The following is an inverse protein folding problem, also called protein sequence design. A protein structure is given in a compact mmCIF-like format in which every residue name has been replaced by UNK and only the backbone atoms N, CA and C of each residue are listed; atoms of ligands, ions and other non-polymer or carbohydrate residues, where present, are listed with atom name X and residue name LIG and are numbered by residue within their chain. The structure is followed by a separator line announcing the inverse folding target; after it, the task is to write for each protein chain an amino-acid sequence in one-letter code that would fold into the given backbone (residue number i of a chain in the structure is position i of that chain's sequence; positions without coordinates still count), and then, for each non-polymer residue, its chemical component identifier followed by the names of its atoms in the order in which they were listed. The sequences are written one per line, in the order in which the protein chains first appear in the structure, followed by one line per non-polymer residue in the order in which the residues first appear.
data_IF_682838477592
#
_entry.id   IF_682838477592
#
_cell.length_a   1.000
_cell.length_b   1.000
_cell.length_c   1.000
_cell.angle_alpha   90.00
_cell.angle_beta   90.00
_cell.angle_gamma   90.00
#
_symmetry.space_group_name_H-M   'P 1'
#
loop_
_entity.id
_entity.type
_entity.pdbx_description
1 polymer ?
#
# COMPACT_ATOMS: atom_id res chain seq x y z
N UNK A 1 37.05 23.65 1.95
CA UNK A 1 36.31 22.90 1.63
C UNK A 1 34.82 23.18 0.59
N UNK A 2 34.75 22.43 -0.67
CA UNK A 2 34.14 22.16 -1.05
C UNK A 2 32.57 22.15 -0.78
N UNK A 3 31.76 22.97 -1.44
CA UNK A 3 30.02 23.27 -0.89
C UNK A 3 29.40 22.06 -1.72
N UNK A 4 28.98 21.36 -1.57
CA UNK A 4 28.07 20.31 -1.78
C UNK A 4 27.02 20.64 -2.35
N UNK A 5 27.34 20.36 -4.36
CA UNK A 5 26.28 19.99 -4.74
C UNK A 5 24.78 20.20 -4.63
N UNK A 6 23.81 20.92 -4.80
CA UNK A 6 22.44 20.30 -4.78
C UNK A 6 21.85 19.35 -5.59
N UNK A 7 21.74 18.07 -5.00
CA UNK A 7 20.58 17.51 -5.35
C UNK A 7 19.97 18.01 -6.32
N UNK A 8 19.54 17.89 -7.77
CA UNK A 8 18.22 18.60 -8.13
C UNK A 8 17.06 18.84 -7.75
N UNK A 9 16.45 19.12 -7.63
CA UNK A 9 14.54 19.26 -7.15
C UNK A 9 14.03 18.28 -8.07
N UNK A 10 12.90 17.62 -7.17
CA UNK A 10 11.86 16.97 -8.38
C UNK A 10 11.29 18.53 -8.31
N UNK A 11 10.75 18.97 -9.48
CA UNK A 11 10.62 20.06 -10.06
C UNK A 11 9.20 20.77 -9.37
N UNK A 12 9.43 21.75 -9.28
CA UNK A 12 9.16 22.98 -8.79
C UNK A 12 7.36 22.71 -10.06
N UNK A 13 6.47 22.60 -9.02
CA UNK A 13 4.77 22.32 -9.65
C UNK A 13 4.93 22.08 -10.72
N UNK A 14 4.26 20.68 -10.94
CA UNK A 14 3.45 19.81 -11.90
C UNK A 14 2.25 21.00 -12.20
N UNK A 15 2.36 21.09 -13.78
CA UNK A 15 1.36 21.98 -14.68
C UNK A 15 0.14 20.95 -14.67
N UNK A 16 -0.82 21.48 -14.60
CA UNK A 16 -2.08 20.63 -15.04
C UNK A 16 -2.17 19.88 -16.73
N UNK A 17 -1.21 20.54 -17.46
CA UNK A 17 -0.66 20.31 -19.00
C UNK A 17 -0.26 18.63 -18.33
N UNK A 18 0.48 18.14 -17.77
CA UNK A 18 1.59 17.34 -17.65
C UNK A 18 1.11 15.99 -17.17
N UNK A 19 -0.09 16.24 -17.07
CA UNK A 19 -1.16 15.38 -16.70
C UNK A 19 -1.80 15.07 -17.80
N UNK A 20 -1.88 15.38 -19.04
CA UNK A 20 -2.08 14.86 -20.84
C UNK A 20 -1.98 13.57 -21.01
N UNK A 21 -2.79 12.83 -21.37
CA UNK A 21 -2.71 11.34 -21.47
C UNK A 21 -1.40 11.58 -22.78
N UNK A 22 -0.75 10.31 -22.88
CA UNK A 22 0.31 10.06 -24.18
C UNK A 22 1.58 11.34 -23.71
N UNK A 23 1.21 12.72 -23.12
CA UNK A 23 2.48 12.84 -23.11
C UNK A 23 3.51 12.57 -22.21
N UNK A 24 5.00 12.65 -22.82
CA UNK A 24 6.53 12.19 -21.88
C UNK A 24 6.51 13.15 -21.03
N UNK A 25 6.55 12.85 -19.62
CA UNK A 25 6.71 14.46 -18.97
C UNK A 25 8.08 13.67 -17.96
N UNK A 26 9.23 14.45 -17.95
CA UNK A 26 10.44 14.09 -17.19
C UNK A 26 10.35 14.88 -15.94
N UNK A 27 10.47 13.90 -14.49
CA UNK A 27 10.10 13.89 -13.62
C UNK A 27 11.43 14.47 -12.96
N UNK A 28 12.24 13.23 -13.36
CA UNK A 28 13.90 13.04 -13.31
C UNK A 28 14.45 13.09 -14.29
N UNK A 29 15.97 12.78 -13.96
CA UNK A 29 17.40 12.38 -14.55
C UNK A 29 16.91 10.76 -15.07
N UNK A 30 16.49 9.61 -13.92
CA UNK A 30 16.14 8.84 -13.93
C UNK A 30 14.60 8.38 -14.07
N UNK A 31 13.60 9.15 -14.37
CA UNK A 31 12.13 9.16 -13.93
C UNK A 31 11.63 9.76 -15.51
N UNK A 32 10.70 8.90 -16.03
CA UNK A 32 9.92 9.94 -16.68
C UNK A 32 8.31 9.42 -17.14
N UNK A 33 7.55 10.20 -16.70
CA UNK A 33 6.02 9.80 -16.78
C UNK A 33 5.18 9.92 -18.11
N UNK A 34 3.95 8.86 -18.55
CA UNK A 34 3.34 8.88 -19.50
C UNK A 34 1.88 8.65 -18.88
N UNK A 35 0.72 9.48 -18.78
CA UNK A 35 -0.38 9.46 -18.10
C UNK A 35 -0.97 8.65 -19.43
N UNK A 36 -1.97 7.67 -18.76
CA UNK A 36 -2.99 6.92 -19.95
C UNK A 36 -3.83 7.48 -20.31
N UNK A 37 -5.11 7.27 -21.16
CA UNK A 37 -5.63 8.02 -21.53
C UNK A 37 -7.03 7.32 -21.20
N UNK A 38 -7.22 6.60 -19.77
CA UNK A 38 -8.24 6.26 -19.24
C UNK A 38 -8.81 6.83 -18.13
N UNK A 39 -9.19 8.15 -18.39
CA UNK A 39 -9.20 9.23 -17.28
C UNK A 39 -10.90 8.80 -16.92
N UNK A 40 -11.35 8.92 -15.45
CA UNK A 40 -12.42 8.37 -14.78
C UNK A 40 -12.93 9.26 -13.52
N UNK A 41 -13.58 8.42 -12.62
CA UNK A 41 -14.11 9.36 -11.31
C UNK A 41 -12.68 8.24 -10.86
N UNK A 42 -12.41 7.17 -11.20
CA UNK A 42 -11.56 6.24 -10.22
C UNK A 42 -10.10 6.65 -10.17
N UNK A 43 -9.45 6.95 -11.52
CA UNK A 43 -8.23 7.22 -11.94
C UNK A 43 -8.22 8.28 -12.44
N UNK A 44 -8.73 9.45 -11.84
CA UNK A 44 -8.84 11.21 -12.17
C UNK A 44 -8.49 11.11 -13.75
N UNK A 45 -7.39 12.05 -14.22
CA UNK A 45 -6.36 12.35 -15.55
C UNK A 45 -6.26 11.04 -16.14
N UNK A 46 -6.11 9.75 -15.43
CA UNK A 46 -5.49 8.56 -16.26
C UNK A 46 -4.92 7.83 -15.01
N UNK A 47 -3.96 6.80 -15.72
CA UNK A 47 -3.10 5.93 -14.86
C UNK A 47 -1.30 6.56 -15.39
N UNK A 48 -0.87 6.75 -14.18
CA UNK A 48 0.67 7.30 -14.54
C UNK A 48 1.45 5.75 -14.90
N UNK A 49 1.79 5.58 -16.18
CA UNK A 49 2.80 5.25 -16.12
C UNK A 49 4.48 5.62 -15.93
N UNK A 50 5.05 4.76 -15.20
CA UNK A 50 6.34 5.49 -15.45
C UNK A 50 7.25 4.98 -16.13
N UNK A 51 8.30 5.21 -16.95
CA UNK A 51 9.43 4.73 -17.55
C UNK A 51 11.26 5.37 -16.70
N UNK A 52 11.39 4.44 -16.55
CA UNK A 52 12.56 4.25 -15.49
C UNK A 52 14.01 3.32 -16.38
N UNK A 53 15.25 4.28 -15.61
CA UNK A 53 16.40 4.29 -16.58
C UNK A 53 16.98 5.17 -17.42
N UNK A 54 18.16 5.78 -17.24
CA UNK A 54 18.78 6.31 -18.61
C UNK A 54 20.23 5.73 -19.15
N UNK A 55 19.98 4.89 -20.15
CA UNK A 55 18.97 4.48 -21.36
C UNK A 55 17.77 3.64 -20.34
N UNK A 56 16.46 4.06 -20.94
CA UNK A 56 15.55 3.19 -20.06
C UNK A 56 15.17 1.86 -20.21
N UNK A 57 15.12 1.06 -18.96
CA UNK A 57 14.94 -0.49 -19.32
C UNK A 57 13.77 -1.18 -18.07
N UNK A 58 13.21 0.13 -17.90
CA UNK A 58 12.00 -0.43 -17.25
C UNK A 58 10.79 0.34 -17.50
N UNK A 59 9.80 -0.08 -17.16
CA UNK A 59 8.29 0.24 -17.01
C UNK A 59 7.76 -0.14 -15.83
N UNK A 60 6.98 0.84 -15.30
CA UNK A 60 6.20 0.64 -13.91
C UNK A 60 4.71 1.29 -14.13
N UNK A 61 3.47 0.24 -14.09
CA UNK A 61 2.78 0.10 -13.77
C UNK A 61 2.07 0.72 -15.75
N UNK A 62 2.17 -0.31 -16.67
CA UNK A 62 1.71 0.00 -17.84
C UNK A 62 0.83 0.47 -18.54
N UNK A 63 -0.16 0.46 -17.71
CA UNK A 63 -1.86 0.82 -17.43
C UNK A 63 -2.43 -0.09 -18.32
N UNK A 64 -3.73 0.37 -18.75
CA UNK A 64 -4.69 -0.50 -19.61
C UNK A 64 -3.84 -1.26 -20.86
N UNK A 65 -4.48 -1.93 -21.21
CA UNK A 65 -4.14 -2.32 -22.81
C UNK A 65 -4.97 -1.20 -23.94
N UNK A 66 -4.20 -0.59 -23.71
CA UNK A 66 -4.44 0.70 -24.73
C UNK A 66 -2.95 0.49 -26.31
N UNK A 67 -3.07 0.25 -27.41
CA UNK A 67 -2.22 -0.28 -28.08
C UNK A 67 -1.44 1.51 -28.36
N UNK A 68 -2.19 2.40 -28.53
CA UNK A 68 -1.16 3.91 -28.80
C UNK A 68 -0.38 4.23 -27.78
N UNK A 69 -0.98 4.22 -25.97
CA UNK A 69 -0.48 4.34 -25.16
C UNK A 69 1.06 3.33 -24.83
N UNK A 70 0.93 2.22 -24.75
CA UNK A 70 1.59 0.72 -25.01
C UNK A 70 3.04 1.01 -25.94
N UNK A 71 2.26 1.84 -27.22
CA UNK A 71 3.44 1.93 -28.12
C UNK A 71 4.27 3.22 -27.93
N UNK A 72 3.69 4.18 -27.04
CA UNK A 72 4.26 5.10 -26.58
C UNK A 72 5.66 5.01 -25.37
N UNK A 73 4.91 3.99 -24.37
CA UNK A 73 5.89 3.69 -23.92
C UNK A 73 7.05 2.87 -24.23
N UNK A 74 7.30 1.51 -25.34
CA UNK A 74 7.81 1.18 -25.93
C UNK A 74 9.06 2.28 -26.92
N UNK A 75 8.58 2.95 -27.22
CA UNK A 75 9.40 4.12 -27.79
C UNK A 75 10.13 4.77 -26.61
N UNK A 76 9.59 5.01 -25.48
CA UNK A 76 10.31 5.54 -24.36
C UNK A 76 11.14 5.22 -23.81
N UNK A 77 10.89 3.47 -23.93
CA UNK A 77 11.93 2.28 -23.40
C UNK A 77 12.15 1.45 -24.32
N UNK A 78 13.36 1.75 -25.15
CA UNK A 78 13.53 0.98 -26.66
C UNK A 78 14.33 -0.68 -26.39
N UNK A 79 15.13 -0.42 -25.27
CA UNK A 79 15.56 -1.46 -24.28
C UNK A 79 14.97 -2.08 -23.04
N UNK A 80 13.42 -2.26 -23.26
CA UNK A 80 12.67 -2.93 -22.00
C UNK A 80 13.21 -4.05 -21.50
N UNK A 81 13.23 -3.99 -20.53
CA UNK A 81 14.04 -5.63 -19.82
C UNK A 81 13.04 -5.83 -18.77
N UNK A 82 11.80 -4.96 -17.96
CA UNK A 82 11.34 -5.09 -16.86
C UNK A 82 10.09 -4.08 -17.01
N UNK A 83 8.94 -5.31 -16.84
CA UNK A 83 7.47 -4.58 -16.77
C UNK A 83 7.28 -4.93 -15.11
N UNK A 84 7.61 -3.48 -14.43
CA UNK A 84 7.15 -3.55 -12.73
C UNK A 84 5.35 -3.32 -12.84
N UNK A 85 5.01 -3.72 -11.80
CA UNK A 85 3.62 -3.97 -11.40
C UNK A 85 3.28 -3.50 -10.24
N UNK A 86 2.62 -2.52 -9.86
CA UNK A 86 2.30 -2.08 -8.36
C UNK A 86 1.07 -2.85 -7.79
N UNK A 87 0.17 -3.18 -8.90
CA UNK A 87 -0.97 -4.38 -7.97
C UNK A 87 -1.96 -4.72 -9.57
N UNK A 88 -2.51 -5.57 -9.28
CA UNK A 88 -3.34 -6.13 -10.26
C UNK A 88 -4.17 -5.83 -10.86
N UNK A 89 -4.48 -4.53 -10.61
CA UNK A 89 -6.09 -3.81 -10.98
C UNK A 89 -6.09 -3.88 -12.16
N UNK A 90 -7.18 -3.85 -13.00
CA UNK A 90 -6.75 -3.64 -14.30
C UNK A 90 -6.16 -2.13 -14.92
N UNK A 91 -6.72 -1.00 -14.74
CA UNK A 91 -6.06 0.05 -14.82
C UNK A 91 -4.60 0.03 -14.70
N UNK A 92 -3.60 -0.44 -14.10
CA UNK A 92 -2.28 -0.67 -14.00
C UNK A 92 -1.84 -1.81 -14.72
N UNK A 93 -2.64 -3.07 -14.79
CA UNK A 93 -1.66 -4.41 -15.27
C UNK A 93 -2.16 -4.51 -16.43
N UNK A 94 -2.91 -4.45 -16.93
CA UNK A 94 -3.82 -5.03 -18.67
C UNK A 94 -2.26 -5.09 -19.94
N UNK A 95 -1.45 -4.15 -19.76
CA UNK A 95 -0.72 -3.55 -20.52
C UNK A 95 0.56 -4.16 -20.80
N UNK A 96 0.51 -4.62 -19.08
CA UNK A 96 1.98 -5.61 -19.00
C UNK A 96 2.35 -6.64 -19.64
N UNK A 97 0.85 -7.62 -20.12
CA UNK A 97 1.52 -8.53 -20.94
C UNK A 97 1.75 -8.57 -21.87
N UNK A 98 1.05 -7.52 -22.90
CA UNK A 98 1.46 -7.16 -24.23
C UNK A 98 2.52 -6.99 -24.39
N UNK A 99 3.23 -5.60 -23.23
CA UNK A 99 4.41 -5.37 -23.25
C UNK A 99 5.49 -6.46 -23.33
N UNK A 100 5.57 -7.33 -22.17
CA UNK A 100 6.23 -8.57 -22.49
C UNK A 100 6.71 -9.61 -23.48
N UNK A 101 5.02 -9.81 -24.59
CA UNK A 101 4.89 -10.87 -25.10
C UNK A 101 5.87 -10.01 -26.78
N UNK A 102 5.61 -8.09 -26.79
CA UNK A 102 6.15 -7.53 -27.43
C UNK A 102 7.68 -7.33 -27.57
N UNK A 103 8.28 -7.21 -25.90
CA UNK A 103 9.56 -6.86 -26.50
C UNK A 103 10.78 -7.79 -25.76
N UNK A 104 9.87 -8.78 -24.83
CA UNK A 104 10.93 -10.12 -24.06
C UNK A 104 11.22 -9.71 -22.59
N UNK A 105 10.12 -8.04 -22.34
CA UNK A 105 10.81 -8.05 -21.10
C UNK A 105 9.96 -8.78 -19.87
N UNK A 106 10.52 -8.79 -18.77
CA UNK A 106 10.34 -10.04 -17.85
C UNK A 106 9.30 -8.88 -16.75
N UNK A 107 8.29 -9.23 -16.48
CA UNK A 107 6.97 -8.90 -15.34
C UNK A 107 7.21 -9.22 -14.00
N UNK A 108 7.59 -8.18 -13.50
CA UNK A 108 7.83 -8.14 -11.78
C UNK A 108 6.72 -7.41 -11.27
N UNK A 109 6.11 -8.43 -9.61
CA UNK A 109 5.07 -8.44 -9.12
C UNK A 109 4.56 -9.17 -8.12
N UNK A 110 3.37 -9.37 -7.40
CA UNK A 110 2.83 -10.08 -7.15
C UNK A 110 1.64 -10.81 -7.48
N UNK A 111 1.58 -12.07 -7.39
CA UNK A 111 0.20 -13.42 -8.68
C UNK A 111 -1.13 -12.56 -7.97
N UNK A 112 -1.74 -12.46 -9.12
CA UNK A 112 -3.38 -11.73 -8.58
C UNK A 112 -4.06 -12.49 -7.98
N UNK A 113 -4.93 -12.18 -7.19
CA UNK A 113 -5.86 -12.93 -5.93
C UNK A 113 -7.38 -13.55 -6.82
N UNK A 114 -7.70 -14.62 -6.28
CA UNK A 114 -8.62 -14.90 -7.36
C UNK A 114 -10.05 -14.45 -6.68
N UNK A 115 -10.15 -13.53 -6.82
CA UNK A 115 -11.28 -12.37 -6.36
C UNK A 115 -12.30 -12.06 -7.25
N UNK A 116 -12.15 -12.17 -9.10
CA UNK A 116 -12.60 -11.77 -9.88
C UNK A 116 -12.70 -10.52 -10.32
N UNK A 117 -11.92 -9.56 -9.86
CA UNK A 117 -11.71 -7.89 -9.56
C UNK A 117 -10.51 -7.72 -10.30
N UNK A 118 -9.25 -8.30 -10.29
CA UNK A 118 -7.91 -8.12 -10.56
C UNK A 118 -7.86 -8.69 -12.48
N UNK A 119 -6.78 -8.43 -12.61
CA UNK A 119 -6.36 -8.65 -14.23
C UNK A 119 -5.45 -10.22 -14.05
N UNK A 120 -6.11 -11.52 -14.50
CA UNK A 120 -5.74 -12.84 -14.70
C UNK A 120 -4.64 -12.72 -15.74
N UNK A 121 -4.57 -12.17 -16.52
CA UNK A 121 -3.36 -11.69 -17.77
C UNK A 121 -2.34 -11.31 -16.56
N UNK A 122 -2.04 -10.76 -16.13
CA UNK A 122 -1.14 -10.44 -15.61
C UNK A 122 -0.76 -11.25 -14.88
N UNK A 123 0.58 -12.19 -14.96
CA UNK A 123 0.92 -13.45 -14.17
C UNK A 123 2.70 -12.68 -14.66
N UNK A 124 3.12 -12.45 -13.01
CA UNK A 124 4.54 -12.23 -13.03
C UNK A 124 5.31 -13.49 -12.92
N UNK A 125 6.52 -12.97 -13.78
CA UNK A 125 7.63 -14.14 -13.88
C UNK A 125 8.73 -13.99 -12.80
N UNK A 126 8.83 -12.88 -12.06
CA UNK A 126 9.52 -12.35 -11.01
C UNK A 126 8.67 -11.52 -9.66
N UNK A 127 8.93 -12.63 -8.80
CA UNK A 127 8.07 -12.28 -7.00
C UNK A 127 8.31 -10.80 -7.00
N UNK A 128 8.04 -9.69 -6.23
CA UNK A 128 8.37 -8.63 -5.77
C UNK A 128 8.42 -8.94 -4.55
N UNK A 129 8.99 -10.01 -4.07
CA UNK A 129 8.63 -9.86 -2.61
C UNK A 129 9.34 -8.85 -1.38
N UNK A 130 8.63 -8.33 -0.44
CA UNK A 130 9.03 -7.45 0.45
C UNK A 130 10.78 -7.26 0.67
N UNK A 131 11.22 -6.12 0.57
CA UNK A 131 12.61 -5.80 0.51
C UNK A 131 13.85 -6.08 -0.54
N UNK A 132 12.72 -6.69 -1.26
CA UNK A 132 14.16 -7.42 -2.52
C UNK A 132 14.18 -6.09 -3.41
N UNK A 133 15.52 -5.57 -3.45
CA UNK A 133 15.52 -5.09 -4.47
C UNK A 133 16.14 -5.76 -5.73
N UNK A 134 15.84 -4.69 -6.84
CA UNK A 134 15.91 -4.79 -8.27
C UNK A 134 17.23 -4.06 -8.37
N UNK A 135 18.19 -4.59 -9.22
CA UNK A 135 19.35 -3.64 -10.02
C UNK A 135 19.23 -3.29 -11.38
N UNK A 136 18.92 -2.18 -11.92
CA UNK A 136 18.48 -1.77 -12.85
C UNK A 136 19.31 -1.05 -13.70
N UNK A 137 19.94 -1.71 -15.05
CA UNK A 137 21.00 -0.87 -15.45
C UNK A 137 21.03 -1.20 -17.36
N UNK A 138 21.28 -0.18 -17.88
CA UNK A 138 21.39 -0.08 -19.47
C UNK A 138 22.00 -1.42 -19.77
N UNK A 139 22.87 -2.38 -19.28
CA UNK A 139 23.26 -3.45 -19.55
C UNK A 139 22.66 -4.42 -19.69
N UNK A 140 22.58 -5.72 -20.63
CA UNK A 140 21.59 -6.91 -21.04
C UNK A 140 22.22 -7.36 -19.68
N UNK A 141 20.97 -8.08 -18.66
CA UNK A 141 21.21 -8.93 -17.42
C UNK A 141 21.92 -10.22 -18.22
N UNK A 142 21.71 -10.57 -19.34
CA UNK A 142 21.65 -11.98 -19.77
C UNK A 142 23.38 -12.19 -20.46
N UNK A 143 24.14 -10.91 -20.49
CA UNK A 143 25.54 -10.81 -21.15
C UNK A 143 26.81 -11.07 -20.23
N UNK A 144 26.71 -12.51 -19.51
CA UNK A 144 27.79 -13.24 -18.77
C UNK A 144 28.60 -11.95 -17.91
N UNK A 145 28.91 -11.71 -16.95
CA UNK A 145 29.91 -10.93 -16.53
C UNK A 145 30.87 -11.76 -16.66
N UNK A 146 31.36 -12.06 -17.89
CA UNK A 146 32.92 -12.41 -18.23
C UNK A 146 34.19 -11.69 -17.45
N UNK A 147 34.31 -11.43 -16.45
CA UNK A 147 35.68 -10.98 -16.09
C UNK A 147 35.74 -9.80 -15.23
N UNK A 148 34.59 -9.50 -14.64
CA UNK A 148 34.60 -8.38 -13.13
C UNK A 148 34.28 -8.61 -11.73
N UNK A 149 35.44 -9.99 -11.66
CA UNK A 149 35.13 -10.26 -9.61
C UNK A 149 36.00 -8.73 -9.13
N UNK A 150 35.44 -8.12 -8.13
CA UNK A 150 35.52 -7.14 -7.10
C UNK A 150 35.80 -5.75 -7.18
N UNK A 151 34.82 -5.53 -7.59
CA UNK A 151 34.56 -3.64 -8.12
C UNK A 151 33.06 -3.34 -7.87
N UNK A 152 32.48 -2.88 -6.72
CA UNK A 152 31.38 -2.50 -6.59
C UNK A 152 31.26 -1.42 -7.93
N UNK A 153 30.56 -1.56 -8.97
CA UNK A 153 30.04 -0.82 -9.76
C UNK A 153 29.35 0.81 -9.65
N UNK A 154 29.83 1.74 -8.95
CA UNK A 154 29.33 2.93 -9.46
C UNK A 154 29.28 3.42 -10.57
N UNK A 155 28.30 2.87 -11.28
CA UNK A 155 27.41 3.59 -12.42
C UNK A 155 26.58 4.68 -12.39
N UNK A 156 26.90 5.81 -12.85
CA UNK A 156 25.62 6.65 -12.76
C UNK A 156 24.52 6.39 -13.07
N UNK A 157 24.62 4.97 -14.19
CA UNK A 157 23.44 4.41 -14.44
C UNK A 157 22.64 3.33 -13.96
N UNK A 158 22.92 2.88 -12.98
CA UNK A 158 22.59 2.21 -11.95
C UNK A 158 21.75 2.55 -11.41
N UNK A 159 20.53 2.03 -10.94
CA UNK A 159 19.09 2.57 -10.20
C UNK A 159 18.70 0.86 -9.20
N UNK A 160 19.12 1.40 -8.09
CA UNK A 160 18.05 0.34 -7.22
C UNK A 160 16.40 0.69 -6.71
N UNK A 161 15.52 -0.23 -7.35
CA UNK A 161 14.28 -0.14 -6.94
C UNK A 161 13.93 -1.11 -6.07
N UNK A 162 13.70 -0.57 -4.70
CA UNK A 162 13.43 -1.48 -3.31
C UNK A 162 11.88 -1.97 -3.97
N UNK A 163 11.34 -3.07 -3.72
CA UNK A 163 9.77 -3.55 -3.32
C UNK A 163 9.81 -3.63 -2.22
N UNK A 164 8.40 -2.97 -1.79
CA UNK A 164 7.87 -2.83 -0.66
C UNK A 164 6.18 -3.50 -0.46
N UNK A 165 5.99 -4.61 0.19
CA UNK A 165 4.79 -5.09 -0.13
C UNK A 165 3.78 -4.24 1.28
N UNK A 166 3.05 -3.82 0.68
CA UNK A 166 1.84 -2.88 1.18
C UNK A 166 0.76 -3.44 0.83
N UNK A 167 0.29 -4.34 1.02
CA UNK A 167 -1.42 -4.84 1.27
C UNK A 167 -2.32 -3.98 2.14
N UNK A 168 -3.75 -3.61 1.20
CA UNK A 168 -4.99 -2.82 1.87
C UNK A 168 -5.45 -2.60 0.92
N UNK A 169 -5.22 -1.34 0.07
CA UNK A 169 -6.11 -1.42 -1.10
C UNK A 169 -6.15 -2.64 -2.15
N UNK A 170 -5.09 -3.32 -2.28
CA UNK A 170 -5.71 -4.62 -2.51
C UNK A 170 -4.19 -5.44 -2.13
N UNK A 171 -4.37 -6.95 -2.22
CA UNK A 171 -3.79 -7.67 -1.27
C UNK A 171 -2.37 -8.50 -1.80
N UNK A 172 -2.26 -8.10 -2.94
CA UNK A 172 -1.15 -8.08 -3.78
C UNK A 172 -0.15 -6.78 -4.06
N UNK A 173 -0.72 -5.58 -3.42
CA UNK A 173 -0.03 -4.22 -3.93
C UNK A 173 1.13 -4.32 -3.46
N UNK A 174 2.29 -3.79 -3.88
CA UNK A 174 3.56 -3.36 -3.45
C UNK A 174 4.12 -2.00 -4.15
N UNK A 175 4.49 -0.91 -3.26
CA UNK A 175 5.43 -0.04 -3.55
C UNK A 175 6.52 -0.27 -3.94
N UNK A 176 7.14 0.76 -4.71
CA UNK A 176 8.47 0.69 -4.91
C UNK A 176 9.63 1.85 -4.75
N UNK A 177 10.36 1.73 -3.96
CA UNK A 177 11.00 2.96 -4.07
C UNK A 177 12.33 2.85 -4.96
N UNK A 178 12.86 3.99 -5.46
CA UNK A 178 14.08 3.90 -6.43
C UNK A 178 14.86 4.92 -4.43
N UNK A 179 15.96 4.27 -4.60
CA UNK A 179 16.81 4.19 -3.58
C UNK A 179 18.00 5.76 -3.62
N UNK A 180 18.04 5.62 -4.64
CA UNK A 180 18.91 6.83 -4.90
C UNK A 180 18.64 8.38 -5.32
N UNK A 181 16.83 8.30 -5.48
CA UNK A 181 16.13 9.71 -5.40
C UNK A 181 15.31 9.76 -4.06
N UNK A 182 15.42 8.32 -3.71
CA UNK A 182 13.96 8.74 -2.38
C UNK A 182 12.84 8.51 -3.02
N UNK A 183 12.34 8.48 -4.49
CA UNK A 183 11.26 8.65 -5.08
C UNK A 183 10.28 7.00 -5.00
N UNK A 184 9.27 6.96 -4.01
CA UNK A 184 8.27 6.18 -4.00
C UNK A 184 6.80 6.16 -5.21
N UNK A 185 7.04 4.87 -5.79
CA UNK A 185 6.14 4.46 -6.70
C UNK A 185 5.06 3.94 -5.74
N UNK A 186 3.76 4.63 -5.32
CA UNK A 186 2.84 4.01 -4.57
C UNK A 186 1.93 3.50 -4.88
N UNK A 187 1.44 3.23 -6.32
CA UNK A 187 0.41 2.28 -6.96
C UNK A 187 -0.62 3.65 -6.31
N UNK A 188 -1.76 2.72 -6.17
CA UNK A 188 -3.63 2.99 -5.13
C UNK A 188 -2.86 2.98 -3.99
N UNK A 189 -1.77 3.22 -2.74
CA UNK A 189 -1.68 2.87 -2.17
C UNK A 189 -1.71 4.29 -1.19
N UNK A 190 -1.25 5.58 -2.24
CA UNK A 190 -1.42 6.93 -1.39
C UNK A 190 -1.31 7.52 -2.89
N UNK A 191 -2.67 8.19 -3.17
CA UNK A 191 -3.27 9.64 -4.27
C UNK A 191 -2.81 10.99 -3.99
N UNK A 192 -3.00 11.30 -4.99
CA UNK A 192 -3.39 12.61 -4.91
C UNK A 192 -4.46 13.32 -4.57
N UNK A 193 -4.80 13.94 -3.55
CA UNK A 193 -5.52 14.61 -3.37
C UNK A 193 -7.13 13.89 -2.91
N UNK A 194 -6.98 12.35 -3.15
CA UNK A 194 -7.96 11.57 -2.37
C UNK A 194 -7.73 10.38 -1.71
N UNK A 195 -8.44 9.91 -1.28
CA UNK A 195 -7.94 8.33 -0.17
C UNK A 195 -8.27 7.29 -1.20
N UNK A 196 -7.47 6.30 -1.35
CA UNK A 196 -7.60 5.07 -2.20
C UNK A 196 -9.21 4.33 -1.62
N UNK A 197 -9.79 3.79 -2.33
CA UNK A 197 -10.76 2.54 -2.05
C UNK A 197 -10.06 1.67 -1.42
N UNK A 198 -10.58 1.22 -0.36
CA UNK A 198 -11.00 0.00 0.40
C UNK A 198 -11.63 -0.96 -0.28
N UNK A 199 -11.50 -1.85 -0.75
CA UNK A 199 -12.43 -2.78 -1.51
C UNK A 199 -12.59 -4.41 -1.16
N UNK A 200 -13.65 -4.82 0.05
CA UNK A 200 -13.82 -5.68 0.53
C UNK A 200 -13.73 -6.93 -0.43
N UNK A 201 -13.67 -8.02 -0.74
CA UNK A 201 -12.91 -9.30 0.40
C UNK A 201 -11.38 -8.79 0.61
N UNK A 202 -10.69 -8.35 -1.05
CA UNK A 202 -9.52 -8.20 -1.13
C UNK A 202 -9.14 -7.15 -0.98
N UNK A 203 -9.51 -5.54 -0.33
CA UNK A 203 -9.06 -4.61 0.28
C UNK A 203 -9.24 -4.56 1.49
N UNK A 204 -8.56 -4.50 2.58
CA UNK A 204 -7.88 -4.72 3.96
C UNK A 204 -7.73 -3.39 4.81
N UNK A 205 -8.80 -3.11 5.68
CA UNK A 205 -8.67 -1.56 6.00
C UNK A 205 -7.44 -1.75 7.33
N UNK A 206 -7.10 -2.48 8.05
CA UNK A 206 -6.04 -3.00 9.26
C UNK A 206 -5.05 -3.53 8.46
N UNK A 207 -3.88 -4.08 7.26
CA UNK A 207 -3.56 -3.99 6.44
C UNK A 207 -2.99 -2.63 5.90
N UNK A 208 -4.25 -2.18 4.92
CA UNK A 208 -3.44 -0.49 4.57
C UNK A 208 -3.04 0.47 5.44
N UNK A 209 -3.32 0.37 6.89
CA UNK A 209 -3.56 1.51 8.00
C UNK A 209 -1.66 1.22 8.19
N UNK A 210 -1.25 -0.39 8.47
CA UNK A 210 -0.19 -1.08 8.92
C UNK A 210 0.79 -0.61 7.59
N UNK A 211 0.18 -0.74 6.48
CA UNK A 211 1.08 -0.49 5.17
C UNK A 211 1.58 1.39 5.35
N UNK A 212 0.83 1.58 5.37
CA UNK A 212 1.05 3.09 5.49
C UNK A 212 1.85 3.42 6.64
N UNK A 213 1.99 2.88 7.79
CA UNK A 213 2.90 3.12 9.14
C UNK A 213 4.36 2.73 8.37
N UNK A 214 4.30 1.67 7.72
CA UNK A 214 5.76 0.68 7.26
C UNK A 214 6.38 2.27 6.41
N UNK A 215 5.68 2.32 5.25
CA UNK A 215 6.05 3.45 4.37
C UNK A 215 6.74 4.97 5.49
N UNK A 216 6.21 5.09 6.34
CA UNK A 216 6.80 5.98 7.12
C UNK A 216 8.64 5.63 7.08
N UNK A 217 8.63 4.29 7.50
CA UNK A 217 9.96 4.14 8.35
C UNK A 217 11.17 4.60 6.84
N UNK A 218 10.63 3.72 5.71
CA UNK A 218 11.53 4.30 4.48
C UNK A 218 12.10 5.53 3.96
N UNK A 219 11.04 6.80 4.41
CA UNK A 219 11.38 8.22 4.98
C UNK A 219 11.61 9.03 2.87
N UNK A 220 11.03 8.11 2.15
CA UNK A 220 10.61 8.84 0.76
C UNK A 220 11.07 9.75 1.38
N UNK A 221 11.25 11.18 -0.20
CA UNK A 221 11.39 12.52 -0.63
C UNK A 221 10.37 12.89 -1.36
N UNK A 222 9.68 11.93 -2.14
CA UNK A 222 8.57 12.53 -2.82
C UNK A 222 7.89 10.97 -3.11
N UNK A 223 6.34 11.46 -3.65
CA UNK A 223 5.46 10.01 -3.98
C UNK A 223 5.11 10.04 -5.17
N UNK A 224 5.40 9.53 -6.09
CA UNK A 224 4.75 8.94 -7.59
C UNK A 224 4.06 8.32 -7.20
N UNK A 225 2.12 8.78 -7.26
CA UNK A 225 1.30 8.11 -7.32
C UNK A 225 0.51 7.33 -8.37
N UNK A 226 -0.21 6.43 -8.35
CA UNK A 226 -0.80 5.64 -9.81
C UNK A 226 -1.69 6.88 -10.34
N UNK A 227 -2.18 7.40 -9.73
CA UNK A 227 -3.03 8.64 -10.80
C UNK A 227 -2.55 9.80 -9.42
N UNK A 228 -2.73 11.00 -10.53
CA UNK A 228 -2.28 12.49 -10.04
C UNK A 228 -1.06 12.95 -9.89
N UNK A 229 -0.61 13.52 -9.71
CA UNK A 229 0.99 14.66 -9.55
C UNK A 229 1.77 13.69 -8.32
N UNK A 230 2.60 14.11 -8.26
CA UNK A 230 4.16 13.57 -7.46
C UNK A 230 3.36 14.28 -6.39
N UNK A 231 3.86 14.03 -4.69
CA UNK A 231 3.73 14.29 -3.86
C UNK A 231 5.07 14.96 -3.12
N UNK A 232 5.08 16.21 -2.92
CA UNK A 232 6.67 16.36 -2.01
C UNK A 232 6.08 16.15 -0.82
N UNK A 233 5.52 15.96 0.06
CA UNK A 233 5.62 16.14 1.50
C UNK A 233 5.21 14.86 1.91
N UNK A 234 6.06 13.43 1.81
CA UNK A 234 5.26 12.17 1.96
C UNK A 234 4.59 12.13 3.24
N UNK A 235 5.51 12.56 4.14
CA UNK A 235 5.10 11.66 5.85
C UNK A 235 3.56 12.81 6.06
N UNK A 236 3.55 14.14 5.60
CA UNK A 236 2.43 15.16 5.99
C UNK A 236 1.34 13.83 5.30
N UNK A 237 1.23 13.88 4.14
CA UNK A 237 0.33 13.23 3.05
C UNK A 237 -0.12 11.77 4.13
N UNK A 238 0.91 11.05 3.92
CA UNK A 238 0.99 9.62 4.97
C UNK A 238 -0.46 10.15 6.41
N UNK A 239 0.37 10.77 7.00
CA UNK A 239 -0.32 11.40 8.56
C UNK A 239 -1.54 11.67 7.74
N UNK A 240 -1.60 12.69 7.15
CA UNK A 240 -3.28 13.11 6.39
C UNK A 240 -4.05 12.21 6.04
N UNK A 241 -3.68 11.07 5.53
CA UNK A 241 -4.70 10.05 5.24
C UNK A 241 -4.93 9.35 6.50
N UNK A 242 -3.78 9.06 7.45
CA UNK A 242 -4.79 8.09 8.35
C UNK A 242 -5.65 8.82 9.31
N UNK A 243 -5.21 10.03 9.53
CA UNK A 243 -6.19 11.17 10.58
C UNK A 243 -7.27 10.99 9.84
N UNK A 244 -7.56 11.13 8.81
CA UNK A 244 -9.02 10.88 7.21
C UNK A 244 -9.44 9.65 7.93
N UNK A 245 -9.18 8.14 7.91
CA UNK A 245 -9.51 7.38 8.37
C UNK A 245 -9.97 7.44 9.90
N UNK A 246 -8.90 7.56 10.92
CA UNK A 246 -9.55 7.76 11.95
C UNK A 246 -10.81 8.58 12.43
N UNK A 247 -10.89 9.69 11.60
CA UNK A 247 -12.02 10.29 11.75
C UNK A 247 -13.41 9.65 11.71
N UNK A 248 -12.91 9.14 10.18
CA UNK A 248 -14.27 8.31 9.59
C UNK A 248 -14.76 6.75 10.60
N UNK A 249 -13.66 6.43 11.02
CA UNK A 249 -13.57 5.07 11.58
C UNK A 249 -14.61 5.72 13.16
N UNK A 250 -13.75 7.14 13.95
CA UNK A 250 -14.94 7.40 14.65
C UNK A 250 -16.15 7.92 14.69
N UNK A 251 -16.89 8.39 13.04
CA UNK A 251 -17.57 8.45 12.67
C UNK A 251 -18.65 7.72 13.12
N UNK A 252 -18.14 6.40 11.97
CA UNK A 252 -18.86 4.70 12.03
C UNK A 252 -19.65 4.57 13.46
N UNK A 253 -18.64 4.86 14.45
CA UNK A 253 -18.78 3.92 15.56
C UNK A 253 -19.86 4.86 16.46
N UNK A 254 -19.75 6.48 15.86
CA UNK A 254 -20.58 7.61 16.58
C UNK A 254 -22.04 7.04 16.14
N UNK A 255 -22.40 7.08 14.48
CA UNK A 255 -23.56 6.72 13.84
C UNK A 255 -23.98 5.25 14.60
N UNK A 256 -23.35 4.22 14.39
CA UNK A 256 -23.83 2.76 14.98
C UNK A 256 -24.60 2.96 17.11
N UNK A 257 -23.62 3.99 17.42
CA UNK A 257 -24.04 4.06 18.91
C UNK A 257 -25.17 5.20 19.01
N UNK A 258 -25.55 5.94 17.98
CA UNK A 258 -27.06 7.06 18.19
C UNK A 258 -27.84 6.17 17.61
N UNK A 259 -27.89 5.48 16.56
CA UNK A 259 -28.85 5.20 15.28
C UNK A 259 -29.17 3.42 15.87
N UNK A 260 -28.44 2.72 16.81
CA UNK A 260 -28.45 1.16 17.04
C UNK A 260 -28.20 0.45 15.87
N UNK A 261 -28.25 -0.65 15.68
CA UNK A 261 -28.13 -1.45 14.77
C UNK A 261 -28.56 -1.10 13.36
N UNK A 262 -28.00 -1.37 12.52
CA UNK A 262 -28.34 -0.98 11.14
C UNK A 262 -27.55 -1.70 9.92
N UNK A 263 -28.66 -2.01 8.75
CA UNK A 263 -28.02 -2.29 7.42
C UNK A 263 -26.79 -0.98 7.03
N UNK A 264 -25.44 -1.45 6.34
CA UNK A 264 -24.48 -1.08 5.40
C UNK A 264 -25.41 0.55 4.60
N UNK A 265 -26.39 0.20 4.11
CA UNK A 265 -27.14 1.11 3.09
C UNK A 265 -27.90 1.78 3.63
N UNK A 266 -28.41 1.48 5.36
CA UNK A 266 -28.74 2.64 6.33
C UNK A 266 -27.79 3.54 6.74
N UNK A 267 -26.71 3.19 7.24
CA UNK A 267 -25.81 3.69 7.72
C UNK A 267 -24.71 4.65 6.81
N UNK A 268 -24.25 3.96 5.65
CA UNK A 268 -24.05 4.87 4.74
C UNK A 268 -24.02 6.24 4.30
N UNK A 269 -25.25 6.98 4.49
CA UNK A 269 -25.48 8.55 3.98
C UNK A 269 -25.34 9.04 5.23
N UNK A 270 -25.06 8.68 6.65
CA UNK A 270 -24.77 9.36 8.04
C UNK A 270 -23.45 9.10 8.19
N UNK A 271 -22.84 8.19 7.93
CA UNK A 271 -21.67 8.31 7.92
C UNK A 271 -20.68 9.03 6.72
N UNK A 272 -21.35 8.94 5.57
CA UNK A 272 -20.66 9.84 4.32
C UNK A 272 -21.38 11.09 4.37
N UNK A 273 -21.93 12.06 5.22
CA UNK A 273 -22.77 12.88 4.96
C UNK A 273 -22.34 13.85 4.58
N UNK A 274 -20.54 14.10 4.24
CA UNK A 274 -19.80 14.72 3.92
C UNK A 274 -19.09 14.73 2.28
N UNK A 275 -20.31 13.80 1.63
CA UNK A 275 -19.49 12.90 0.60
C UNK A 275 -20.99 13.38 -0.30
N UNK A 276 -20.10 13.87 -1.74
CA UNK A 276 -21.61 13.58 -2.50
C UNK A 276 -22.16 12.32 -3.36
N UNK A 277 -23.50 12.75 -3.55
CA UNK A 277 -24.41 11.55 -3.55
C UNK A 277 -23.51 10.49 -4.78
N UNK A 278 -22.62 11.16 -6.14
CA UNK A 278 -22.37 10.24 -6.85
C UNK A 278 -21.33 9.26 -6.42
N UNK A 279 -20.23 9.71 -5.42
CA UNK A 279 -19.33 8.65 -4.90
C UNK A 279 -19.96 8.53 -3.56
N UNK A 280 -21.12 8.02 -3.27
CA UNK A 280 -21.84 7.36 -2.45
C UNK A 280 -21.59 5.48 -2.55
N UNK A 281 -21.68 5.07 -3.80
CA UNK A 281 -21.54 3.73 -4.33
C UNK A 281 -20.36 3.05 -3.71
N UNK A 282 -19.59 4.11 -3.89
CA UNK A 282 -17.75 3.64 -3.92
C UNK A 282 -17.53 3.96 -2.84
N UNK A 283 -18.19 4.49 -1.75
CA UNK A 283 -17.89 5.05 -0.45
C UNK A 283 -18.33 3.80 0.56
N UNK A 284 -19.32 3.28 -0.04
CA UNK A 284 -20.14 1.86 0.25
C UNK A 284 -19.03 0.93 0.94
N UNK A 285 -17.79 0.40 -0.27
CA UNK A 285 -17.17 -0.60 0.16
C UNK A 285 -15.38 0.13 1.24
N UNK A 286 -15.68 1.46 0.93
CA UNK A 286 -14.41 1.57 2.39
C UNK A 286 -15.06 1.83 4.03
N UNK A 287 -16.82 1.86 3.75
CA UNK A 287 -17.51 2.00 4.58
C UNK A 287 -17.87 0.17 5.43
N UNK A 288 -17.79 -0.75 4.05
CA UNK A 288 -17.78 -1.99 4.67
C UNK A 288 -16.37 -2.53 5.40
N UNK A 289 -15.63 -1.76 4.97
CA UNK A 289 -14.19 -2.42 5.00
C UNK A 289 -13.61 -1.59 6.18
N UNK A 290 -13.75 -0.31 7.03
CA UNK A 290 -13.89 0.24 8.44
C UNK A 290 -15.01 -0.89 9.44
N UNK A 291 -15.92 -1.78 8.34
CA UNK A 291 -16.96 -2.28 9.84
C UNK A 291 -16.20 -3.60 10.20
N UNK A 292 -15.87 -3.95 9.03
CA UNK A 292 -14.62 -5.17 9.22
C UNK A 292 -13.92 -5.21 9.92
N UNK A 293 -13.25 -4.10 9.68
CA UNK A 293 -11.65 -3.90 10.67
C UNK A 293 -12.44 -3.57 12.19
N UNK A 294 -13.30 -2.81 12.58
CA UNK A 294 -14.24 -2.96 13.44
C UNK A 294 -14.45 -4.26 14.45
N UNK A 295 -15.22 -4.90 13.86
CA UNK A 295 -15.67 -6.35 14.00
C UNK A 295 -14.59 -7.13 14.15
N UNK A 296 -13.27 -6.76 14.00
CA UNK A 296 -12.11 -8.03 13.66
C UNK A 296 -11.10 -7.42 15.51
N UNK A 297 -11.57 -5.96 15.60
CA UNK A 297 -11.02 -5.46 16.68
C UNK A 297 -12.05 -5.71 18.13
N UNK A 298 -13.41 -6.19 17.58
CA UNK A 298 -14.11 -6.43 18.98
C UNK A 298 -15.05 -5.01 19.02
N UNK A 299 -14.99 -4.41 18.43
CA UNK A 299 -16.03 -2.88 18.59
C UNK A 299 -16.93 -2.58 18.00
N UNK A 300 -16.92 -3.77 16.88
CA UNK A 300 -18.83 -3.65 16.35
C UNK A 300 -18.78 -5.56 16.18
N UNK A 301 -20.43 -5.81 15.80
CA UNK A 301 -20.46 -7.16 15.07
C UNK A 301 -21.60 -7.00 14.63
N UNK A 302 -21.74 -7.84 13.52
CA UNK A 302 -22.46 -8.19 12.24
C UNK A 302 -23.05 -9.55 12.41
N UNK A 303 -24.35 -9.45 12.64
CA UNK A 303 -25.38 -10.34 12.42
C UNK A 303 -26.27 -10.69 11.27
N UNK A 304 -25.43 -11.08 10.21
CA UNK A 304 -26.20 -11.66 8.90
C UNK A 304 -26.03 -9.82 8.45
N UNK A 305 -26.28 -8.83 7.91
CA UNK A 305 -26.27 -7.75 6.83
C UNK A 305 -26.68 -6.67 8.28
N UNK A 306 -26.61 -7.04 9.42
CA UNK A 306 -26.85 -6.17 10.42
C UNK A 306 -25.38 -5.63 11.14
N UNK A 307 -25.08 -4.63 11.11
CA UNK A 307 -23.99 -3.94 12.22
C UNK A 307 -24.56 -3.45 12.94
N UNK A 308 -23.75 -3.59 14.34
CA UNK A 308 -24.00 -3.14 15.93
C UNK A 308 -22.62 -2.80 16.46
N UNK A 309 -22.74 -1.98 17.39
CA UNK A 309 -21.66 -1.40 17.87
C UNK A 309 -21.62 -2.71 19.27
N UNK A 310 -20.29 -3.07 19.85
CA UNK A 310 -20.50 -4.24 20.46
C UNK A 310 -19.91 -3.21 22.05
N UNK A 311 -21.30 -3.52 22.97
CA UNK A 311 -20.92 -2.93 24.42
C UNK A 311 -19.28 -3.67 24.58
N UNK A 312 -18.39 -2.68 25.33
CA UNK A 312 -17.61 -2.73 26.40
C UNK A 312 -18.47 -3.96 27.20
N UNK A 313 -17.72 -4.94 27.41
CA UNK A 313 -18.04 -5.64 28.63
C UNK A 313 -17.39 -5.21 29.54
N UNK A 314 -17.82 -4.45 30.36
CA UNK A 314 -17.43 -3.80 31.79
C UNK A 314 -17.33 -5.00 32.61
N UNK A 315 -16.04 -5.14 32.91
CA UNK A 315 -15.55 -5.97 34.01
C UNK A 315 -16.13 -5.56 35.28
N UNK A 316 -16.97 -5.82 36.20
CA UNK A 316 -17.68 -5.09 37.19
C UNK A 316 -16.40 -6.47 37.70
N UNK A 317 -15.69 -5.23 38.13
CA UNK A 317 -14.73 -5.98 39.42
C UNK A 317 -15.58 -6.14 40.92
N UNK A 318 -16.02 -6.94 40.94
CA UNK A 318 -17.02 -8.20 41.84
C UNK A 318 -16.40 -7.13 42.89
N UNK A 319 -17.59 -6.80 44.15
CA UNK A 319 -17.32 -6.29 45.43
C UNK A 319 -17.27 -7.15 45.84
N UNK A 320 -15.93 -7.26 46.43
CA UNK A 320 -15.70 -8.81 47.38
C UNK A 320 -16.75 -7.83 48.70
N UNK A 321 -17.92 -8.01 48.83
CA UNK A 321 -18.71 -8.13 50.00
C UNK A 321 -17.68 -8.54 51.29
N UNK A 322 -17.23 -7.44 52.16
CA UNK A 322 -16.75 -7.95 53.07
C UNK A 322 -17.89 -8.74 54.26
N UNK A 323 -17.83 -10.23 54.80
CA UNK A 323 -18.41 -10.12 56.17
C UNK A 323 -17.37 -10.26 57.05
N UNK A 324 -17.44 -9.31 58.11
CA UNK A 324 -16.17 -9.75 59.26
C UNK A 324 -16.94 -10.69 60.63
N UNK A 325 -16.56 -10.98 61.27
CA UNK A 325 -16.86 -11.59 62.62
C UNK A 325 -16.17 -12.59 62.77
N UNK A 326 -15.12 -12.69 63.77
CA UNK A 326 -15.33 -13.68 65.09
C UNK A 326 -13.57 -14.22 65.42
N UNK A 327 -13.17 -14.13 66.39
CA UNK A 327 -12.13 -13.79 67.66
C UNK A 327 -12.00 -15.46 67.84
N UNK A 328 -10.96 -15.78 68.16
CA UNK A 328 -10.08 -16.83 68.94
C UNK A 328 -9.49 -17.76 68.40
N UNK A 329 -7.92 -18.17 68.93
CA UNK A 329 -7.13 -18.17 69.89
C UNK A 329 -6.73 -19.71 70.35
N UNK A 330 -5.49 -19.73 70.08
CA UNK A 330 -4.70 -20.71 71.08
C UNK A 330 -4.59 -22.04 70.61
N UNK A 331 -3.33 -22.85 69.63
CA UNK A 331 -2.19 -22.69 70.96
C UNK A 331 -1.43 -24.06 70.04
N UNK A 332 -0.02 -23.93 70.02
CA UNK A 332 0.90 -25.18 70.49
C UNK A 332 1.26 -25.66 68.91
N UNK A 333 2.47 -25.14 68.41
CA UNK A 333 3.74 -26.05 68.64
C UNK A 333 4.10 -27.09 68.46
N UNK A 334 4.82 -27.60 67.60
CA UNK A 334 6.38 -28.34 67.64
C UNK A 334 6.43 -28.91 65.97
N UNK A 335 7.53 -28.60 65.60
CA UNK A 335 8.97 -29.52 65.28
C UNK A 335 8.89 -30.82 64.13
N UNK A 336 9.26 -30.48 63.57
CA UNK A 336 10.24 -31.89 62.94
C UNK A 336 10.61 -32.07 61.61
N UNK A 337 11.72 -31.67 61.34
CA UNK A 337 13.23 -32.07 60.59
C UNK A 337 12.82 -32.97 59.35
N UNK A 338 13.44 -32.42 58.23
CA UNK A 338 14.78 -33.26 57.69
C UNK A 338 14.50 -33.22 56.48
N UNK A 339 14.80 -33.38 55.83
CA UNK A 339 16.11 -33.65 54.79
C UNK A 339 15.29 -35.03 53.37
N UNK A 340 16.24 -34.47 52.24
CA UNK A 340 16.61 -35.48 51.86
C UNK A 340 16.11 -35.65 50.37
N UNK A 341 16.68 -34.55 49.23
CA UNK A 341 18.07 -35.23 48.11
C UNK A 341 17.45 -36.24 47.11
N UNK A 342 18.25 -35.70 46.02
CA UNK A 342 18.75 -36.17 44.61
C UNK A 342 17.85 -36.74 43.30
N UNK A 343 18.47 -35.83 42.81
CA UNK A 343 18.53 -36.24 41.39
C UNK A 343 17.80 -37.08 40.00
N UNK A 344 17.82 -36.43 38.74
CA UNK A 344 17.65 -36.30 37.55
C UNK A 344 18.17 -37.56 37.28
N UNK A 345 18.50 -37.94 35.54
CA UNK A 345 18.34 -37.15 34.87
C UNK A 345 17.84 -38.33 33.55
N UNK A 346 17.18 -37.86 32.15
CA UNK A 346 17.12 -38.33 31.01
C UNK A 346 16.74 -37.57 30.02
#
# INVERSE_FOLDING_TARGET
MPRATNASNVRDMESPDDLQPGRLVRLSPRVQRVVAPNASLMTGPGTNSYVLGNPAVAVLDPGPDDPPHLASLRAAAPRLHFVFVTHTHRDHSCGARALADATGARIVGLPPPSDGLQDMSCVPSIEARHDRVFELSGRDPEAGDAGAAGHAIQSPDLIRLRAIHTPGHASNHVCFLLEEEGLLFSGDHVLDGVTPVILPPDGDMAAYLHSLDLLKSYRPRAIAPGHGRVLEEPLRVIDGIVAHRARREAKVLAVLGAMGPGEIDVLLPKVYDDVRAELLPIARYSLEAHLIKLEREGRAARNRDVWSLRERAVHSAGAVAGTGVGARAEGRAAEGSAAGEQAGPE
#
